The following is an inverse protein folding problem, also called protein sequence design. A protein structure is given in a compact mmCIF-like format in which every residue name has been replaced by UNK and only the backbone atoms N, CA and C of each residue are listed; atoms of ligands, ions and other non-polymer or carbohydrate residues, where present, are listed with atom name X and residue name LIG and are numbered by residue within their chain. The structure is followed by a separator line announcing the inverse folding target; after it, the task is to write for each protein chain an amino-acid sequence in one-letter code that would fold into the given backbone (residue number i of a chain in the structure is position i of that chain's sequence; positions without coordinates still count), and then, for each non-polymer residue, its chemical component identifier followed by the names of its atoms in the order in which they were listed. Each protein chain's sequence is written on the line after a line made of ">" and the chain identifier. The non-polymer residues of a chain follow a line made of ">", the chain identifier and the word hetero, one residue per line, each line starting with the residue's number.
data_IF_926812642189
#
_entry.id   IF_926812642189
#
_cell.length_a   1.000
_cell.length_b   1.000
_cell.length_c   1.000
_cell.angle_alpha   90.00
_cell.angle_beta   90.00
_cell.angle_gamma   90.00
#
_symmetry.space_group_name_H-M   'P 1'
#
loop_
_entity.id
_entity.type
_entity.pdbx_description
1 polymer ?
#
# COMPACT_ATOMS: atom_id res chain seq x y z
N UNK A 1 32.67 19.67 21.26
CA UNK A 1 32.55 18.00 21.08
C UNK A 1 32.40 18.52 19.21
N UNK A 2 34.00 17.93 18.58
CA UNK A 2 34.03 17.62 17.34
C UNK A 2 33.23 16.81 16.68
N UNK A 3 32.76 17.04 15.31
CA UNK A 3 31.76 16.36 14.49
C UNK A 3 32.68 14.61 14.96
N UNK A 4 31.57 13.43 14.46
CA UNK A 4 31.83 12.26 14.08
C UNK A 4 32.23 12.23 12.97
N UNK A 5 33.32 11.38 12.84
CA UNK A 5 34.40 10.74 11.21
C UNK A 5 33.25 9.99 10.75
N UNK A 6 33.08 9.88 9.47
CA UNK A 6 32.71 9.44 8.79
C UNK A 6 32.54 7.68 8.73
N UNK A 7 33.78 7.88 9.15
CA UNK A 7 33.66 5.89 10.14
C UNK A 7 32.98 5.61 11.34
N UNK A 8 32.72 6.30 12.13
CA UNK A 8 32.16 6.28 13.55
C UNK A 8 30.78 6.64 12.97
N UNK A 9 30.29 7.22 12.10
CA UNK A 9 28.64 7.52 11.32
C UNK A 9 28.43 6.40 10.83
N UNK A 10 29.32 5.89 10.11
CA UNK A 10 28.85 4.45 9.57
C UNK A 10 28.73 2.99 10.51
N UNK A 11 29.67 2.87 11.45
CA UNK A 11 29.23 1.96 12.69
C UNK A 11 28.23 2.77 13.73
N UNK A 12 27.97 3.56 13.92
CA UNK A 12 26.78 4.20 14.71
C UNK A 12 25.47 3.46 13.81
N UNK A 13 25.29 4.36 12.51
CA UNK A 13 24.01 3.71 11.43
C UNK A 13 24.18 1.85 11.85
N UNK A 14 25.11 1.35 11.74
CA UNK A 14 24.98 -0.07 11.25
C UNK A 14 25.14 -0.91 12.79
N UNK A 15 25.38 0.10 13.76
CA UNK A 15 24.84 -0.45 15.25
C UNK A 15 23.34 -0.34 15.77
N UNK A 16 23.31 0.84 15.13
CA UNK A 16 21.51 1.01 15.49
C UNK A 16 20.68 -0.14 14.76
N UNK A 17 20.78 -0.38 13.71
CA UNK A 17 20.44 -1.38 12.41
C UNK A 17 20.57 -2.77 12.99
N UNK A 18 21.53 -3.02 14.25
CA UNK A 18 21.40 -4.24 14.61
C UNK A 18 20.26 -5.38 14.84
N UNK A 19 19.10 -4.95 15.15
CA UNK A 19 17.78 -5.49 15.35
C UNK A 19 17.49 -6.27 14.06
N UNK A 20 17.60 -5.24 12.89
CA UNK A 20 17.32 -5.09 11.62
C UNK A 20 18.19 -6.41 10.87
N UNK A 21 19.52 -6.49 11.14
CA UNK A 21 20.56 -7.25 10.76
C UNK A 21 20.32 -8.93 11.49
N UNK A 22 20.04 -8.95 12.45
CA UNK A 22 19.81 -10.41 13.61
C UNK A 22 18.83 -11.01 12.60
N UNK A 23 17.47 -10.00 12.89
CA UNK A 23 16.23 -10.67 12.20
C UNK A 23 16.25 -11.06 10.65
N UNK A 24 17.09 -10.44 10.02
CA UNK A 24 17.04 -10.64 8.51
C UNK A 24 17.65 -11.97 8.06
N UNK A 25 18.99 -11.95 9.09
CA UNK A 25 19.49 -13.19 9.14
C UNK A 25 19.31 -14.74 8.92
N UNK A 26 18.28 -13.90 10.11
CA UNK A 26 17.43 -15.47 10.94
C UNK A 26 16.77 -15.51 9.83
N UNK A 27 15.75 -14.79 9.07
CA UNK A 27 14.70 -14.92 8.29
C UNK A 27 15.33 -15.59 7.21
N UNK A 28 16.60 -15.25 6.36
CA UNK A 28 16.72 -15.29 5.26
C UNK A 28 17.67 -16.81 5.48
N UNK A 29 18.15 -17.30 6.57
CA UNK A 29 19.05 -18.81 6.93
C UNK A 29 18.19 -19.67 6.76
N UNK A 30 16.85 -19.35 7.87
CA UNK A 30 14.95 -20.14 7.90
C UNK A 30 14.68 -20.24 6.28
N UNK A 31 14.90 -19.46 5.57
CA UNK A 31 13.84 -19.89 4.15
C UNK A 31 14.75 -20.29 3.52
N UNK A 32 16.25 -19.93 3.54
CA UNK A 32 16.96 -20.94 2.61
C UNK A 32 16.82 -22.50 3.14
N UNK A 33 16.81 -22.80 4.44
CA UNK A 33 16.94 -23.96 4.71
C UNK A 33 15.85 -24.67 4.63
N UNK A 34 14.40 -24.17 4.01
CA UNK A 34 12.93 -24.38 4.18
C UNK A 34 12.75 -24.24 2.59
N UNK A 35 13.59 -23.80 1.82
CA UNK A 35 13.20 -23.33 0.14
C UNK A 35 12.44 -24.43 -0.45
N UNK A 36 12.34 -25.40 -0.02
CA UNK A 36 12.09 -26.34 -1.13
C UNK A 36 10.42 -26.34 -0.90
N UNK A 37 9.70 -26.57 0.35
CA UNK A 37 8.23 -26.48 1.17
C UNK A 37 7.82 -24.93 0.78
N UNK A 38 8.66 -23.99 0.47
CA UNK A 38 8.22 -22.76 0.76
C UNK A 38 7.54 -22.32 -0.72
N UNK A 39 7.37 -23.05 -1.94
CA UNK A 39 6.30 -23.10 -2.97
C UNK A 39 7.17 -21.27 -3.48
N UNK A 40 6.29 -21.16 -4.26
CA UNK A 40 6.75 -19.92 -5.37
C UNK A 40 7.37 -18.92 -4.51
N UNK A 41 7.58 -18.97 -2.77
CA UNK A 41 8.54 -17.89 -2.19
C UNK A 41 10.14 -18.29 -2.17
N UNK A 42 10.07 -19.99 -2.19
CA UNK A 42 11.32 -20.91 -2.74
C UNK A 42 12.11 -20.27 -3.77
N UNK A 43 11.49 -20.14 -5.23
CA UNK A 43 11.86 -19.88 -6.39
C UNK A 43 12.43 -18.50 -6.43
N UNK A 44 12.30 -17.87 -5.53
CA UNK A 44 12.72 -15.99 -5.46
C UNK A 44 14.74 -16.42 -5.29
N UNK A 45 14.73 -17.65 -4.77
CA UNK A 45 16.39 -17.90 -4.20
C UNK A 45 17.05 -18.21 -5.67
N UNK A 46 16.15 -18.79 -6.57
CA UNK A 46 16.63 -19.15 -7.68
C UNK A 46 16.97 -18.18 -9.00
N UNK A 47 17.03 -16.91 -8.70
CA UNK A 47 17.35 -15.45 -9.31
C UNK A 47 17.75 -14.74 -8.32
N UNK A 48 19.61 -14.73 -8.97
CA UNK A 48 20.04 -13.14 -7.85
C UNK A 48 19.25 -11.88 -7.87
N UNK A 49 18.37 -11.64 -8.97
CA UNK A 49 17.64 -10.61 -8.47
C UNK A 49 16.28 -10.67 -7.79
N UNK A 50 15.75 -11.98 -8.21
CA UNK A 50 14.83 -12.20 -6.93
C UNK A 50 15.29 -12.23 -5.04
N UNK A 51 16.60 -12.73 -5.71
CA UNK A 51 16.80 -12.87 -3.95
C UNK A 51 17.45 -11.65 -3.51
N UNK A 52 18.12 -10.66 -4.22
CA UNK A 52 18.57 -9.21 -4.14
C UNK A 52 17.82 -8.25 -3.59
N UNK A 53 16.57 -8.46 -4.46
CA UNK A 53 15.25 -7.90 -3.84
C UNK A 53 14.31 -7.98 -2.68
N UNK A 54 13.98 -9.25 -2.34
CA UNK A 54 13.73 -9.91 -0.99
C UNK A 54 14.64 -9.31 -0.16
N UNK A 55 15.97 -9.14 -0.45
CA UNK A 55 16.91 -8.71 0.89
C UNK A 55 16.50 -7.27 0.66
N UNK A 56 16.04 -6.78 -0.10
CA UNK A 56 15.79 -4.73 0.16
C UNK A 56 14.57 -5.00 1.06
N UNK A 57 13.84 -5.87 0.24
CA UNK A 57 12.26 -5.40 1.10
C UNK A 57 12.29 -5.97 2.32
N UNK A 58 12.98 -7.33 2.59
CA UNK A 58 12.80 -7.39 4.23
C UNK A 58 13.26 -6.21 4.94
N UNK A 59 14.64 -5.80 4.12
CA UNK A 59 15.53 -4.98 5.01
C UNK A 59 14.59 -3.48 5.41
N UNK A 60 13.56 -3.23 4.78
CA UNK A 60 12.91 -1.97 5.07
C UNK A 60 11.67 -2.59 5.73
N UNK A 61 11.20 -3.33 6.07
CA UNK A 61 9.96 -4.03 6.46
C UNK A 61 10.69 -4.07 7.96
N UNK A 62 12.06 -4.80 7.91
CA UNK A 62 12.33 -5.22 9.65
C UNK A 62 12.62 -3.70 10.44
N UNK A 63 13.07 -2.65 9.13
CA UNK A 63 13.42 -1.10 9.21
C UNK A 63 11.85 -0.40 10.26
N UNK A 64 10.75 -0.76 9.62
CA UNK A 64 9.59 -0.41 9.77
C UNK A 64 9.05 -1.08 11.07
N UNK A 65 9.12 -2.73 11.26
CA UNK A 65 8.97 -3.02 12.79
C UNK A 65 9.76 -2.24 13.58
N UNK A 66 10.79 -3.21 13.40
CA UNK A 66 11.61 -2.38 14.85
C UNK A 66 12.05 -0.73 15.04
N UNK A 67 11.24 -0.03 14.02
CA UNK A 67 11.77 1.26 14.14
C UNK A 67 11.45 1.74 15.96
N UNK A 68 10.97 1.87 16.30
CA UNK A 68 10.80 2.65 17.90
C UNK A 68 11.94 1.57 18.55
N UNK A 69 12.77 0.73 18.16
CA UNK A 69 14.01 0.30 18.71
C UNK A 69 15.37 0.88 18.17
N UNK A 70 15.23 1.57 17.02
CA UNK A 70 16.33 1.87 16.05
C UNK A 70 16.66 3.22 15.99
N UNK A 71 15.32 4.01 16.44
CA UNK A 71 15.81 5.96 16.41
C UNK A 71 16.31 5.74 18.07
N UNK A 72 17.04 7.09 17.30
CA UNK A 72 18.06 7.48 18.20
C UNK A 72 17.80 8.48 18.89
N UNK A 73 16.90 9.78 18.40
CA UNK A 73 15.76 10.63 19.17
C UNK A 73 14.62 10.56 18.80
N UNK A 74 13.83 11.45 19.39
CA UNK A 74 12.56 11.66 19.14
C UNK A 74 12.60 12.18 17.87
N UNK A 75 11.67 11.84 16.80
CA UNK A 75 11.63 12.22 15.15
C UNK A 75 11.22 13.00 15.30
N UNK A 76 10.16 14.03 16.41
CA UNK A 76 9.38 14.76 16.53
C UNK A 76 10.36 16.11 16.69
N UNK A 77 11.37 15.74 18.02
CA UNK A 77 11.90 16.74 18.83
C UNK A 77 12.47 17.53 18.42
N UNK A 78 12.64 18.88 18.30
CA UNK A 78 13.53 19.74 18.06
C UNK A 78 14.54 20.16 19.03
N UNK A 79 15.44 20.28 18.93
CA UNK A 79 16.68 20.44 19.83
C UNK A 79 17.48 21.95 19.37
N UNK A 80 17.37 22.65 20.13
CA UNK A 80 17.45 24.20 19.77
C UNK A 80 19.41 24.16 19.46
N UNK A 81 19.53 24.58 18.48
CA UNK A 81 21.07 24.85 17.95
C UNK A 81 21.48 23.50 17.06
N UNK A 82 20.39 22.75 16.78
CA UNK A 82 20.30 21.30 15.72
C UNK A 82 20.11 21.71 14.18
N UNK A 83 19.32 22.63 13.81
CA UNK A 83 18.84 23.32 12.75
C UNK A 83 20.15 23.21 11.24
N UNK A 84 19.52 22.44 10.61
CA UNK A 84 20.61 22.74 9.06
C UNK A 84 21.86 21.65 9.65
N UNK A 85 22.26 21.04 11.03
CA UNK A 85 23.56 20.71 11.26
C UNK A 85 23.77 19.52 10.60
N UNK A 86 25.28 19.56 9.92
CA UNK A 86 25.96 18.63 9.59
C UNK A 86 25.87 16.82 9.58
N UNK A 87 25.93 15.93 9.14
CA UNK A 87 26.00 14.57 9.86
C UNK A 87 27.06 14.29 10.78
N UNK A 88 27.12 13.60 11.77
CA UNK A 88 27.27 13.18 13.02
C UNK A 88 27.77 14.45 14.03
N UNK A 89 26.77 15.58 13.58
CA UNK A 89 26.92 16.80 14.72
C UNK A 89 26.54 16.34 16.30
N UNK A 90 27.35 16.68 17.15
CA UNK A 90 27.24 16.42 18.57
C UNK A 90 25.79 17.46 19.18
N UNK A 91 25.09 16.61 19.61
CA UNK A 91 23.56 17.02 20.32
C UNK A 91 23.61 18.10 21.12
N UNK A 92 23.13 19.54 21.10
CA UNK A 92 23.71 20.33 22.29
C UNK A 92 22.71 20.19 23.38
N UNK A 93 23.39 20.09 24.91
CA UNK A 93 22.67 19.46 26.01
C UNK A 93 22.47 18.37 26.36
N UNK A 94 22.95 17.40 25.62
CA UNK A 94 23.27 15.92 25.86
C UNK A 94 24.55 15.32 25.51
N UNK A 95 26.07 15.09 26.50
CA UNK A 95 26.85 14.67 26.30
C UNK A 95 26.56 12.92 25.84
N UNK A 96 27.42 13.16 24.42
CA UNK A 96 27.42 11.35 23.46
C UNK A 96 26.18 11.25 22.95
N UNK A 97 25.80 12.41 22.62
CA UNK A 97 24.54 11.89 21.75
C UNK A 97 25.00 12.75 20.35
N UNK A 98 24.28 12.56 19.08
CA UNK A 98 25.03 12.92 17.76
C UNK A 98 23.84 12.60 16.90
N UNK A 99 23.28 13.68 15.98
CA UNK A 99 22.50 13.28 15.46
C UNK A 99 22.88 12.58 13.69
N UNK A 100 22.87 11.13 13.56
CA UNK A 100 23.70 10.52 12.67
C UNK A 100 23.73 11.17 11.21
N UNK A 101 22.76 11.70 10.95
CA UNK A 101 22.75 12.04 9.57
C UNK A 101 21.90 13.77 9.22
N UNK A 102 22.28 14.38 10.25
CA UNK A 102 22.42 15.54 10.82
C UNK A 102 20.47 15.99 11.50
N UNK A 103 20.74 16.99 11.15
CA UNK A 103 19.53 18.11 11.35
C UNK A 103 18.67 18.60 10.73
N UNK A 104 17.10 18.32 9.98
CA UNK A 104 16.95 19.18 9.27
C UNK A 104 16.34 21.02 9.52
N UNK A 105 15.50 21.06 8.93
CA UNK A 105 14.83 22.84 8.70
C UNK A 105 14.50 22.99 9.68
N UNK A 106 13.79 21.97 11.15
CA UNK A 106 13.53 22.00 12.23
C UNK A 106 14.13 21.48 13.38
N UNK A 107 15.66 21.47 13.21
CA UNK A 107 16.29 20.77 14.46
C UNK A 107 16.11 19.37 14.37
N UNK A 108 15.31 18.94 13.60
CA UNK A 108 14.87 17.22 13.85
C UNK A 108 15.69 16.38 13.58
N UNK A 109 15.87 14.86 14.07
CA UNK A 109 16.87 13.75 13.84
C UNK A 109 16.24 13.05 12.38
N UNK A 110 17.38 13.41 11.34
CA UNK A 110 17.40 12.38 10.13
C UNK A 110 16.93 11.48 10.09
N UNK A 111 17.79 10.78 10.76
CA UNK A 111 17.77 9.21 10.63
C UNK A 111 16.66 8.73 11.63
N UNK A 112 16.53 9.33 12.66
CA UNK A 112 14.59 8.86 13.18
C UNK A 112 13.25 9.01 12.54
N UNK A 113 13.48 10.02 11.68
CA UNK A 113 12.49 10.21 10.64
C UNK A 113 12.51 9.40 9.33
N UNK A 114 13.90 9.15 8.59
CA UNK A 114 14.02 8.10 8.06
C UNK A 114 13.52 6.84 8.00
N UNK A 115 14.14 6.66 9.49
CA UNK A 115 13.43 5.28 9.91
C UNK A 115 12.01 4.98 10.35
N UNK A 116 11.38 6.00 11.25
CA UNK A 116 9.67 5.99 11.04
C UNK A 116 8.69 6.07 9.40
N UNK A 117 9.61 6.61 9.09
CA UNK A 117 8.79 6.93 7.31
C UNK A 117 8.79 5.89 6.84
N UNK A 118 9.73 5.09 7.10
CA UNK A 118 9.41 3.52 6.42
C UNK A 118 8.39 2.92 7.16
N UNK A 119 7.72 3.17 8.27
CA UNK A 119 6.66 2.86 8.39
C UNK A 119 5.19 3.48 7.74
N UNK A 120 5.19 4.77 7.51
CA UNK A 120 4.29 5.24 6.65
C UNK A 120 4.24 4.69 5.63
N UNK A 121 5.32 4.81 4.64
CA UNK A 121 4.92 4.49 3.44
C UNK A 121 5.02 2.65 3.41
N UNK A 122 5.35 2.15 3.89
CA UNK A 122 4.99 0.11 4.35
C UNK A 122 3.31 0.29 4.57
N UNK A 123 2.96 1.06 5.27
CA UNK A 123 1.51 1.01 5.68
C UNK A 123 0.63 1.24 4.49
N UNK A 124 0.92 2.30 4.50
CA UNK A 124 0.41 3.24 3.27
C UNK A 124 0.14 2.81 1.47
N UNK A 125 1.37 2.34 1.31
CA UNK A 125 1.58 2.48 -0.04
C UNK A 125 0.86 0.51 -0.12
N UNK A 126 1.12 -0.39 0.71
CA UNK A 126 0.56 -1.50 0.64
C UNK A 126 -1.01 -1.52 0.34
N UNK A 127 -1.74 -1.16 1.69
CA UNK A 127 -3.00 -0.85 1.52
C UNK A 127 -3.47 -0.17 0.60
N UNK A 128 -3.24 1.20 0.04
CA UNK A 128 -3.78 1.64 -1.14
C UNK A 128 -3.74 1.10 -2.33
N UNK A 129 -2.89 0.13 -2.45
CA UNK A 129 -2.35 -0.73 -3.55
C UNK A 129 -3.76 -1.43 -3.76
N UNK A 130 -3.47 -2.15 -2.56
CA UNK A 130 -4.64 -3.15 -2.27
C UNK A 130 -6.36 -2.89 -2.46
N UNK A 131 -6.43 -1.83 -2.06
CA UNK A 131 -7.55 -0.82 -2.47
C UNK A 131 -7.49 -0.93 -3.96
N UNK A 132 -6.81 -0.15 -4.52
CA UNK A 132 -6.84 0.10 -5.88
C UNK A 132 -7.57 -1.10 -6.38
N UNK A 133 -6.84 -2.24 -6.35
CA UNK A 133 -6.88 -3.37 -6.56
C UNK A 133 -8.16 -4.50 -6.68
N UNK A 134 -8.85 -3.63 -5.46
CA UNK A 134 -10.29 -3.95 -5.15
C UNK A 134 -11.82 -3.91 -5.98
N UNK A 135 -10.87 -2.33 -6.07
CA UNK A 135 -12.05 -1.54 -7.12
C UNK A 135 -11.30 -2.06 -8.71
N UNK A 136 -10.52 -2.00 -8.94
CA UNK A 136 -9.96 -2.19 -10.17
C UNK A 136 -10.72 -3.92 -10.73
N UNK A 137 -10.41 -4.66 -9.89
CA UNK A 137 -11.02 -6.05 -9.99
C UNK A 137 -12.94 -5.89 -10.01
N UNK A 138 -13.42 -5.56 -9.29
CA UNK A 138 -14.63 -5.05 -9.35
C UNK A 138 -15.52 -4.45 -10.19
N UNK A 139 -14.58 -3.40 -10.74
CA UNK A 139 -15.22 -2.79 -11.86
C UNK A 139 -14.59 -3.45 -12.92
N UNK A 140 -13.32 -3.93 -12.78
CA UNK A 140 -13.08 -4.41 -14.50
C UNK A 140 -13.11 -5.98 -14.84
N UNK A 141 -13.62 -7.11 -13.95
CA UNK A 141 -13.89 -8.56 -14.37
C UNK A 141 -15.50 -8.17 -15.01
N UNK A 142 -16.70 -7.58 -14.85
CA UNK A 142 -17.79 -7.57 -15.29
C UNK A 142 -17.98 -6.81 -16.37
N UNK A 143 -16.75 -5.88 -16.34
CA UNK A 143 -16.50 -5.10 -17.97
C UNK A 143 -16.12 -5.89 -19.07
N UNK A 144 -15.32 -6.57 -18.55
CA UNK A 144 -14.66 -7.48 -19.67
C UNK A 144 -14.97 -8.72 -19.69
N UNK A 145 -15.89 -9.13 -19.33
CA UNK A 145 -16.77 -10.55 -19.06
C UNK A 145 -18.27 -10.05 -19.73
N UNK A 146 -18.76 -9.39 -19.94
CA UNK A 146 -19.95 -8.83 -20.09
C UNK A 146 -20.17 -8.16 -21.68
N UNK A 147 -18.83 -7.53 -21.34
CA UNK A 147 -18.84 -6.25 -22.84
C UNK A 147 -19.91 -5.65 -23.25
N UNK A 148 -19.81 -4.75 -23.96
CA UNK A 148 -21.19 -3.93 -24.87
C UNK A 148 -21.12 -2.84 -23.71
N UNK A 149 -22.83 -2.33 -23.45
CA UNK A 149 -22.55 -1.01 -22.60
C UNK A 149 -22.09 -0.70 -21.11
N UNK A 150 -21.34 -1.52 -20.52
CA UNK A 150 -21.04 -1.58 -18.92
C UNK A 150 -19.44 -0.72 -19.65
N UNK A 151 -19.11 -1.98 -20.44
CA UNK A 151 -17.61 -1.97 -20.65
C UNK A 151 -17.09 -0.54 -21.36
N UNK A 152 -18.53 -0.16 -22.14
CA UNK A 152 -17.79 1.00 -22.71
C UNK A 152 -17.77 2.40 -22.12
N UNK A 153 -18.86 2.34 -21.32
CA UNK A 153 -19.25 3.80 -20.16
C UNK A 153 -17.91 3.14 -18.62
N UNK A 154 -17.35 2.52 -18.04
CA UNK A 154 -16.31 1.88 -17.34
C UNK A 154 -14.83 2.26 -17.99
N UNK A 155 -14.87 1.92 -19.37
CA UNK A 155 -13.72 1.98 -20.50
C UNK A 155 -13.42 4.00 -20.68
N UNK A 156 -14.80 4.47 -20.21
CA UNK A 156 -14.85 5.77 -20.68
C UNK A 156 -14.14 6.52 -19.68
N UNK A 157 -14.89 6.36 -18.42
CA UNK A 157 -14.68 6.77 -17.20
C UNK A 157 -13.30 6.86 -16.80
N UNK A 158 -12.59 5.65 -17.08
CA UNK A 158 -11.15 5.13 -16.76
C UNK A 158 -10.56 5.97 -17.81
N UNK A 159 -10.38 5.71 -19.18
CA UNK A 159 -10.03 6.67 -19.69
C UNK A 159 -9.51 8.13 -19.59
N UNK A 160 -10.89 8.53 -18.79
CA UNK A 160 -11.14 10.15 -18.72
C UNK A 160 -9.46 9.90 -17.92
N UNK A 161 -9.70 9.74 -16.29
CA UNK A 161 -9.14 9.89 -15.20
C UNK A 161 -7.14 9.78 -16.02
N UNK A 162 -7.49 8.62 -16.54
CA UNK A 162 -6.00 8.50 -17.70
C UNK A 162 -5.26 9.55 -18.33
N UNK A 163 -5.93 10.27 -18.92
CA UNK A 163 -5.92 11.44 -19.67
C UNK A 163 -5.25 12.43 -18.91
N UNK A 164 -5.39 12.67 -17.62
CA UNK A 164 -4.46 13.43 -16.65
C UNK A 164 -3.05 12.92 -16.97
N UNK A 165 -2.15 13.33 -16.76
CA UNK A 165 -1.16 13.57 -15.94
C UNK A 165 -0.96 12.87 -14.71
N UNK A 166 -1.09 11.64 -14.19
CA UNK A 166 -1.36 10.95 -12.99
C UNK A 166 -0.46 11.68 -12.08
N UNK A 167 0.81 12.09 -11.68
CA UNK A 167 1.44 12.92 -10.93
C UNK A 167 0.41 14.24 -10.75
N UNK A 168 0.30 15.11 -12.04
CA UNK A 168 -0.31 16.48 -11.79
C UNK A 168 -1.86 15.87 -11.16
N UNK A 169 -2.52 14.73 -11.42
CA UNK A 169 -3.98 14.55 -10.88
C UNK A 169 -3.93 14.33 -9.25
N UNK A 170 -2.56 13.84 -9.06
CA UNK A 170 -2.42 13.24 -7.58
C UNK A 170 -2.34 14.55 -6.72
N UNK A 171 -1.31 15.43 -7.20
CA UNK A 171 -1.00 16.71 -6.88
C UNK A 171 -2.14 17.34 -6.56
N UNK A 172 -3.11 17.54 -7.55
CA UNK A 172 -4.50 18.40 -7.50
C UNK A 172 -5.19 17.78 -6.39
N UNK A 173 -5.39 16.90 -5.95
CA UNK A 173 -6.43 15.95 -5.16
C UNK A 173 -5.55 16.32 -3.98
N UNK A 174 -4.41 16.09 -3.41
CA UNK A 174 -3.64 16.51 -1.99
C UNK A 174 -3.73 18.24 -1.84
N UNK A 175 -3.96 18.84 -2.68
CA UNK A 175 -3.97 20.57 -2.35
C UNK A 175 -4.74 21.12 -1.04
N UNK A 176 -4.62 21.65 -0.43
CA UNK A 176 -5.23 22.38 0.79
C UNK A 176 -6.60 22.88 0.18
N UNK A 177 -6.81 23.31 -0.75
CA UNK A 177 -7.80 23.61 -1.61
C UNK A 177 -9.15 23.02 -1.72
N UNK A 178 -8.63 21.48 -2.82
CA UNK A 178 -9.56 20.73 -2.77
C UNK A 178 -9.42 20.23 -1.62
N UNK A 179 -8.84 19.76 -0.59
CA UNK A 179 -9.25 19.09 0.28
C UNK A 179 -10.61 19.76 1.73
N UNK A 180 -10.69 21.00 1.23
CA UNK A 180 -11.44 22.47 2.26
C UNK A 180 -12.78 22.11 1.24
N UNK A 181 -13.06 21.36 0.02
CA UNK A 181 -13.96 21.28 -0.52
C UNK A 181 -14.82 20.26 -0.16
N UNK A 182 -14.02 19.14 0.35
CA UNK A 182 -14.75 18.18 0.78
C UNK A 182 -14.79 16.64 -0.12
N UNK A 183 -14.37 17.07 -1.09
CA UNK A 183 -14.22 16.54 -2.23
C UNK A 183 -13.63 14.57 -1.89
N UNK A 184 -12.60 14.95 -1.28
CA UNK A 184 -11.95 13.62 -0.95
C UNK A 184 -12.70 13.26 0.01
N UNK A 185 -13.72 13.30 1.08
CA UNK A 185 -14.45 12.39 1.58
C UNK A 185 -15.52 11.40 0.66
N UNK A 186 -16.09 12.63 -0.44
CA UNK A 186 -16.91 12.07 -1.61
C UNK A 186 -15.93 10.95 -2.23
N UNK A 187 -15.09 11.25 -2.39
CA UNK A 187 -14.58 10.04 -3.18
C UNK A 187 -13.78 8.52 -2.32
N UNK A 188 -13.37 9.01 -0.70
CA UNK A 188 -13.67 7.94 0.47
C UNK A 188 -15.45 7.23 0.06
N UNK A 189 -15.87 8.21 0.35
CA UNK A 189 -17.35 7.09 0.18
C UNK A 189 -17.87 6.34 -0.49
N UNK A 190 -17.25 6.69 -2.07
CA UNK A 190 -16.90 5.89 -3.25
C UNK A 190 -16.53 5.00 -3.47
N UNK A 191 -15.56 5.43 -3.53
CA UNK A 191 -14.19 3.94 -3.41
C UNK A 191 -14.21 3.30 -2.23
N UNK A 192 -14.63 3.32 -1.13
CA UNK A 192 -14.54 2.31 -0.09
C UNK A 192 -15.65 1.02 0.38
N UNK A 193 -16.61 1.58 -0.66
CA UNK A 193 -17.92 0.73 -1.29
C UNK A 193 -17.28 -0.44 -1.78
N UNK A 194 -16.18 -0.31 -2.66
CA UNK A 194 -16.21 -1.22 -3.43
C UNK A 194 -15.35 -2.49 -2.74
N UNK A 195 -14.55 -2.42 -1.70
CA UNK A 195 -14.00 -3.96 -0.92
C UNK A 195 -15.02 -4.86 -0.70
N UNK A 196 -16.40 -3.75 0.01
CA UNK A 196 -17.59 -4.56 0.61
C UNK A 196 -18.24 -5.41 -0.70
N UNK A 197 -18.45 -4.29 -1.96
CA UNK A 197 -19.20 -5.21 -2.69
C UNK A 197 -18.92 -6.39 -3.01
N UNK A 198 -16.85 -6.33 -3.02
CA UNK A 198 -16.36 -7.50 -3.63
C UNK A 198 -16.10 -8.91 -2.79
N UNK A 199 -15.92 -8.47 -1.34
CA UNK A 199 -16.56 -9.45 -0.38
C UNK A 199 -17.33 -10.18 -0.44
N UNK A 200 -18.59 -8.99 -0.49
CA UNK A 200 -20.13 -9.45 -0.67
C UNK A 200 -20.80 -10.71 -2.01
N UNK A 201 -19.75 -9.84 -3.10
CA UNK A 201 -19.78 -11.25 -4.10
C UNK A 201 -19.00 -12.43 -4.39
N UNK A 202 -17.81 -12.08 -3.55
CA UNK A 202 -17.12 -13.21 -3.21
C UNK A 202 -17.79 -14.51 -2.59
N UNK A 203 -18.25 -14.10 -1.66
CA UNK A 203 -19.15 -14.79 -0.42
C UNK A 203 -20.32 -15.71 -1.31
N UNK A 204 -21.16 -14.50 -1.49
CA UNK A 204 -22.31 -15.20 -2.59
C UNK A 204 -21.97 -16.14 -3.71
N UNK A 205 -20.72 -15.77 -4.36
CA UNK A 205 -20.86 -16.80 -5.29
C UNK A 205 -20.25 -18.22 -4.72
N UNK A 206 -19.39 -17.86 -4.07
CA UNK A 206 -18.61 -19.21 -3.62
C UNK A 206 -19.48 -20.18 -2.73
N UNK A 207 -20.56 -19.66 -1.59
CA UNK A 207 -21.58 -20.69 -1.41
C UNK A 207 -22.78 -20.69 -1.81
N UNK A 208 -23.21 -20.76 -2.99
CA UNK A 208 -24.60 -20.50 -3.88
C UNK A 208 -25.39 -21.44 -3.03
N UNK A 209 -24.85 -22.65 -3.35
CA UNK A 209 -25.21 -23.83 -2.56
C UNK A 209 -25.86 -24.02 -1.38
N UNK A 210 -24.75 -23.18 -0.56
CA UNK A 210 -25.26 -23.58 1.05
C UNK A 210 -25.88 -21.98 1.59
N UNK A 211 -27.15 -21.99 1.64
CA UNK A 211 -27.46 -20.38 1.85
C UNK A 211 -27.50 -20.36 3.27
N UNK A 212 -27.47 -21.30 4.59
CA UNK A 212 -26.68 -20.68 5.62
C UNK A 212 -25.68 -20.09 6.14
N UNK A 213 -24.50 -20.75 5.18
CA UNK A 213 -23.01 -20.21 5.42
C UNK A 213 -23.07 -19.22 4.78
N UNK A 214 -23.82 -19.04 3.32
CA UNK A 214 -23.68 -18.03 2.80
C UNK A 214 -24.20 -16.90 3.23
N UNK A 215 -25.11 -16.72 3.91
CA UNK A 215 -26.05 -15.40 4.59
C UNK A 215 -24.89 -14.91 5.36
N UNK A 216 -24.62 -15.92 6.39
CA UNK A 216 -24.02 -15.55 7.22
C UNK A 216 -22.38 -15.04 7.18
N UNK A 217 -21.40 -15.27 6.19
CA UNK A 217 -20.56 -14.60 6.04
C UNK A 217 -21.05 -13.11 4.97
N UNK A 218 -21.84 -13.18 4.44
CA UNK A 218 -22.53 -11.99 3.60
C UNK A 218 -22.84 -10.85 4.89
N UNK A 219 -23.71 -11.54 6.13
CA UNK A 219 -24.35 -10.59 7.08
C UNK A 219 -22.92 -10.08 7.59
N UNK A 220 -21.64 -10.80 8.02
CA UNK A 220 -20.02 -10.71 8.72
C UNK A 220 -19.33 -9.21 7.34
N UNK A 221 -19.62 -9.66 6.41
CA UNK A 221 -19.18 -8.87 5.51
C UNK A 221 -19.52 -7.82 5.73
N UNK A 222 -21.07 -7.50 5.71
CA UNK A 222 -21.92 -5.95 5.99
C UNK A 222 -21.89 -5.64 6.95
N UNK A 223 -21.92 -6.29 8.18
CA UNK A 223 -21.52 -5.38 9.45
C UNK A 223 -20.36 -5.07 9.64
N UNK A 224 -18.68 -5.93 9.38
CA UNK A 224 -17.73 -5.66 9.57
C UNK A 224 -17.47 -4.18 8.19
N UNK A 225 -17.64 -4.34 7.56
CA UNK A 225 -17.65 -3.63 6.13
C UNK A 225 -17.63 -1.97 6.23
N UNK A 226 -19.23 -2.23 6.72
CA UNK A 226 -19.92 -1.00 7.27
C UNK A 226 -19.27 -0.33 7.97
N UNK A 227 -18.96 -1.23 9.30
CA UNK A 227 -18.44 -0.59 10.26
C UNK A 227 -16.74 0.18 9.79
N UNK A 228 -16.06 -0.64 9.21
CA UNK A 228 -14.41 -0.04 8.64
C UNK A 228 -15.39 1.22 7.58
N UNK A 229 -16.11 1.39 6.91
CA UNK A 229 -16.56 1.99 5.90
C UNK A 229 -16.38 3.16 6.64
N UNK A 230 -17.52 3.22 7.80
CA UNK A 230 -17.88 4.59 8.70
C UNK A 230 -16.61 5.07 9.01
N UNK A 231 -15.68 4.27 9.89
CA UNK A 231 -14.60 4.40 10.34
C UNK A 231 -13.33 5.11 9.56
N UNK A 232 -13.37 4.76 8.19
CA UNK A 232 -12.43 5.03 7.36
C UNK A 232 -12.70 6.12 6.85
N UNK A 233 -14.30 6.12 6.38
CA UNK A 233 -14.35 7.69 5.27
C UNK A 233 -15.14 8.91 6.10
N UNK A 234 -15.40 8.48 7.31
CA UNK A 234 -16.27 9.76 8.19
C UNK A 234 -15.43 9.64 9.69
N UNK A 235 -14.77 8.67 9.95
CA UNK A 235 -14.20 8.68 11.46
C UNK A 235 -15.31 8.94 12.09
N UNK A 236 -16.35 8.22 12.31
CA UNK A 236 -17.49 7.73 12.91
C UNK A 236 -17.11 5.93 13.26
N UNK A 237 -16.53 5.68 13.81
CA UNK A 237 -15.69 4.47 14.69
C UNK A 237 -15.60 4.48 16.20
N UNK A 238 -16.81 4.55 16.93
CA UNK A 238 -17.33 4.05 18.28
C UNK A 238 -15.72 4.08 19.06
N UNK A 239 -15.22 3.01 18.09
CA UNK A 239 -13.86 1.88 18.99
C UNK A 239 -12.75 2.57 18.65
N UNK A 240 -12.85 3.40 17.84
CA UNK A 240 -11.51 4.17 17.32
C UNK A 240 -10.04 2.97 16.32
N UNK A 241 -10.67 1.99 16.21
CA UNK A 241 -10.23 0.74 15.55
C UNK A 241 -9.43 1.66 14.19
N UNK A 242 -10.61 1.69 13.41
CA UNK A 242 -10.74 2.30 12.25
C UNK A 242 -10.91 3.91 11.98
N UNK A 243 -9.68 4.46 12.54
CA UNK A 243 -9.02 5.84 12.59
C UNK A 243 -8.10 6.15 11.48
N UNK A 244 -8.70 7.35 10.56
CA UNK A 244 -7.68 7.74 9.98
C UNK A 244 -7.77 9.45 9.79
N UNK A 245 -6.50 9.46 10.33
CA UNK A 245 -6.15 11.01 10.22
C UNK A 245 -6.93 11.92 9.24
N UNK A 246 -7.22 12.91 8.71
CA UNK A 246 -8.13 13.24 7.44
C UNK A 246 -6.74 13.89 6.59
N UNK A 247 -5.56 14.31 6.47
CA UNK A 247 -4.12 14.30 6.20
C UNK A 247 -3.97 13.28 5.14
N UNK A 248 -4.11 12.43 5.85
CA UNK A 248 -3.92 10.86 5.63
C UNK A 248 -4.87 10.46 5.00
N UNK A 249 -6.29 10.48 5.35
CA UNK A 249 -7.45 9.45 4.60
C UNK A 249 -7.42 10.41 3.00
N UNK A 250 -6.79 11.74 3.01
CA UNK A 250 -6.62 12.68 1.54
C UNK A 250 -5.91 11.97 0.38
N UNK A 251 -4.62 11.65 1.59
CA UNK A 251 -3.29 11.00 0.26
C UNK A 251 -4.05 9.48 0.02
N UNK A 252 -4.15 8.91 0.93
CA UNK A 252 -4.90 7.55 0.95
C UNK A 252 -5.86 7.47 -0.61
N UNK A 253 -6.76 8.21 -0.57
CA UNK A 253 -7.79 7.91 -1.26
C UNK A 253 -7.47 9.22 -3.00
N UNK A 254 -6.16 9.91 -2.46
CA UNK A 254 -6.04 10.01 -4.20
C UNK A 254 -5.36 9.02 -4.71
N UNK A 255 -4.28 8.50 -4.23
CA UNK A 255 -3.60 6.84 -4.56
C UNK A 255 -4.96 6.25 -5.00
N UNK A 256 -5.37 5.88 -4.11
CA UNK A 256 -6.60 4.74 -4.79
C UNK A 256 -7.00 5.17 -5.80
N UNK A 257 -8.14 6.42 -5.74
CA UNK A 257 -8.55 6.97 -7.34
C UNK A 257 -7.52 6.78 -8.28
N UNK A 258 -6.64 7.13 -8.58
CA UNK A 258 -6.03 7.47 -9.61
C UNK A 258 -4.99 6.18 -9.87
N UNK A 259 -4.79 5.12 -8.93
CA UNK A 259 -4.30 4.41 -9.62
C UNK A 259 -5.44 3.13 -9.97
N UNK A 260 -7.28 3.11 -9.83
CA UNK A 260 -7.87 2.27 -9.89
C UNK A 260 -8.03 2.46 -11.15
N UNK A 261 -7.68 2.90 -12.15
CA UNK A 261 -8.30 2.95 -13.41
C UNK A 261 -7.25 2.00 -14.25
N UNK A 262 -6.23 2.20 -14.19
CA UNK A 262 -4.95 1.20 -14.67
C UNK A 262 -5.34 -0.31 -13.66
N UNK A 263 -5.46 -0.48 -12.99
CA UNK A 263 -5.65 -1.43 -12.06
C UNK A 263 -7.26 -1.97 -13.08
N UNK A 264 -8.26 -1.44 -13.40
CA UNK A 264 -9.38 -1.65 -13.98
C UNK A 264 -9.10 -2.18 -15.34
N UNK A 265 -7.97 -1.69 -16.22
CA UNK A 265 -7.64 -1.19 -17.73
C UNK A 265 -7.03 -3.04 -17.62
N UNK A 266 -6.21 -3.28 -16.94
CA UNK A 266 -5.62 -4.53 -17.02
C UNK A 266 -6.07 -6.03 -16.94
N UNK A 267 -7.10 -5.37 -15.50
CA UNK A 267 -8.18 -7.07 -14.95
C UNK A 267 -8.93 -6.91 -16.45
N UNK A 268 -9.75 -5.76 -17.06
CA UNK A 268 -10.43 -6.10 -18.28
C UNK A 268 -9.53 -6.98 -19.39
N UNK A 269 -8.42 -6.09 -19.71
CA UNK A 269 -7.94 -6.53 -20.85
C UNK A 269 -7.81 -8.54 -20.24
N UNK A 270 -7.18 -8.85 -19.22
CA UNK A 270 -6.83 -10.39 -18.92
C UNK A 270 -8.48 -11.51 -18.90
N UNK A 271 -9.44 -10.28 -18.78
CA UNK A 271 -10.57 -10.86 -18.95
C UNK A 271 -11.11 -11.13 -20.18
N UNK A 272 -11.02 -10.57 -20.87
CA UNK A 272 -11.47 -10.69 -22.13
C UNK A 272 -10.55 -11.64 -22.90
N UNK A 273 -9.28 -11.87 -22.72
CA UNK A 273 -8.47 -13.30 -23.17
C UNK A 273 -9.02 -14.24 -22.54
N UNK A 274 -9.08 -14.31 -20.84
CA UNK A 274 -9.19 -15.72 -20.54
C UNK A 274 -10.81 -15.87 -20.73
N UNK A 275 -11.52 -15.58 -20.90
CA UNK A 275 -13.26 -15.66 -20.92
C UNK A 275 -13.23 -16.49 -22.51
N UNK A 276 -12.62 -16.66 -23.38
CA UNK A 276 -12.67 -17.31 -24.19
C UNK A 276 -12.22 -18.69 -24.19
N UNK A 277 -11.33 -19.03 -23.30
CA UNK A 277 -10.92 -20.27 -23.11
C UNK A 277 -11.64 -21.59 -22.45
N UNK A 278 -11.14 -22.51 -23.42
CA UNK A 278 -12.00 -23.95 -22.90
C UNK A 278 -12.59 -24.34 -21.27
N UNK A 279 -11.60 -23.73 -21.08
CA UNK A 279 -12.54 -24.33 -19.30
C UNK A 279 -13.74 -23.07 -18.73
N UNK A 280 -13.75 -22.29 -19.57
CA UNK A 280 -14.71 -20.98 -18.87
C UNK A 280 -15.38 -21.60 -19.54
N UNK A 281 -15.86 -21.89 -21.09
CA UNK A 281 -16.69 -22.72 -21.57
C UNK A 281 -17.59 -23.67 -20.58
N UNK A 282 -16.69 -24.55 -20.40
CA UNK A 282 -17.16 -25.58 -20.04
C UNK A 282 -17.97 -25.41 -18.50
N UNK A 283 -17.27 -24.03 -17.65
CA UNK A 283 -18.12 -23.85 -16.52
C UNK A 283 -19.37 -22.88 -17.46
N UNK A 284 -19.54 -22.40 -18.05
CA UNK A 284 -20.50 -22.32 -18.73
C UNK A 284 -21.78 -23.28 -18.80
N UNK A 285 -21.27 -24.44 -19.73
CA UNK A 285 -22.17 -25.37 -19.63
C UNK A 285 -22.55 -26.13 -18.89
N UNK A 286 -21.63 -26.42 -17.26
CA UNK A 286 -21.78 -26.52 -16.31
C UNK A 286 -23.10 -25.50 -15.36
N UNK A 287 -23.47 -24.79 -15.71
CA UNK A 287 -24.27 -24.08 -15.36
C UNK A 287 -23.86 -23.13 -14.32
N UNK A 288 -22.97 -22.88 -14.19
CA UNK A 288 -21.83 -21.71 -13.65
C UNK A 288 -22.42 -20.26 -13.59
N UNK A 289 -22.55 -19.40 -12.38
CA UNK A 289 -23.56 -18.05 -12.46
C UNK A 289 -22.16 -16.84 -13.25
N UNK A 290 -22.52 -15.96 -13.42
CA UNK A 290 -21.40 -15.23 -13.96
C UNK A 290 -20.76 -14.91 -13.09
N UNK A 291 -20.69 -14.64 -12.04
CA UNK A 291 -19.85 -14.21 -10.60
C UNK A 291 -18.69 -15.10 -10.33
N UNK A 292 -19.49 -16.28 -10.21
CA UNK A 292 -18.42 -17.68 -10.20
C UNK A 292 -17.71 -17.75 -11.23
N UNK A 293 -18.10 -17.82 -12.20
CA UNK A 293 -16.84 -18.22 -13.42
C UNK A 293 -16.06 -16.63 -13.91
N UNK A 294 -16.36 -15.36 -13.01
CA UNK A 294 -15.38 -14.63 -13.04
C UNK A 294 -14.37 -14.18 -11.83
N UNK A 295 -15.04 -14.87 -10.89
CA UNK A 295 -13.85 -15.28 -8.97
C UNK A 295 -13.41 -16.20 -9.38
N UNK A 296 -13.85 -17.58 -10.01
CA UNK A 296 -13.46 -18.81 -9.58
C UNK A 296 -12.60 -19.32 -10.89
N UNK A 297 -12.94 -19.07 -12.30
CA UNK A 297 -12.19 -19.73 -13.12
C UNK A 297 -11.56 -18.72 -13.80
N UNK A 298 -11.70 -17.00 -14.14
CA UNK A 298 -11.04 -16.25 -14.53
C UNK A 298 -9.88 -15.76 -13.93
N UNK A 299 -10.35 -14.89 -12.19
CA UNK A 299 -9.42 -14.36 -11.94
C UNK A 299 -8.09 -15.48 -11.38
N UNK A 300 -8.33 -16.43 -10.81
CA UNK A 300 -6.95 -17.03 -10.05
C UNK A 300 -6.13 -17.72 -11.57
N UNK A 301 -6.65 -17.05 -12.74
CA UNK A 301 -5.64 -17.72 -14.13
C UNK A 301 -5.40 -15.95 -14.70
N UNK A 302 -5.49 -15.33 -13.71
CA UNK A 302 -5.00 -13.86 -14.17
C UNK A 302 -3.86 -13.43 -13.10
N UNK A 303 -3.89 -14.25 -12.20
CA UNK A 303 -3.02 -14.12 -11.10
C UNK A 303 -1.60 -13.90 -10.94
N UNK A 304 -0.82 -14.55 -12.34
CA UNK A 304 0.49 -13.97 -12.77
C UNK A 304 0.92 -12.84 -13.22
N UNK A 305 0.10 -12.29 -14.29
CA UNK A 305 0.13 -10.79 -14.44
C UNK A 305 -0.55 -10.00 -13.07
N UNK A 306 -1.05 -10.14 -12.54
CA UNK A 306 -1.44 -9.25 -11.49
C UNK A 306 -1.28 -9.03 -10.34
N UNK A 307 -0.28 -10.15 -9.89
CA UNK A 307 0.48 -9.98 -8.53
C UNK A 307 1.55 -9.19 -9.02
N UNK A 308 2.49 -9.70 -10.70
CA UNK A 308 3.22 -8.36 -10.66
C UNK A 308 2.96 -7.04 -10.99
N UNK A 309 1.86 -6.60 -11.70
CA UNK A 309 1.00 -4.97 -11.53
C UNK A 309 1.29 -4.87 -9.80
N UNK A 310 0.69 -5.73 -8.84
CA UNK A 310 0.95 -5.33 -7.57
C UNK A 310 1.91 -5.00 -6.76
N UNK A 311 3.19 -5.59 -7.38
CA UNK A 311 4.38 -5.63 -6.63
C UNK A 311 4.72 -4.22 -7.21
N UNK A 312 4.73 -4.18 -8.68
CA UNK A 312 5.05 -2.79 -9.28
C UNK A 312 4.87 -1.72 -8.77
N UNK A 313 3.00 -1.31 -8.71
CA UNK A 313 2.52 -0.57 -8.01
C UNK A 313 2.73 -0.42 -6.48
N UNK A 314 3.23 -0.97 -5.77
CA UNK A 314 3.77 -0.53 -4.68
C UNK A 314 5.16 0.33 -4.26
N UNK A 315 6.02 -0.22 -5.82
CA UNK A 315 7.01 0.87 -6.24
C UNK A 315 6.73 2.39 -6.44
N UNK A 316 5.57 2.31 -7.46
CA UNK A 316 4.81 3.62 -8.26
C UNK A 316 4.77 4.05 -6.60
N UNK A 317 4.00 3.98 -6.31
CA UNK A 317 2.87 4.18 -5.08
C UNK A 317 4.29 4.73 -4.02
N UNK A 318 5.27 4.32 -3.63
CA UNK A 318 6.49 4.73 -2.81
C UNK A 318 6.88 6.07 -3.68
N UNK A 319 7.13 5.64 -4.27
CA UNK A 319 7.90 6.79 -5.50
C UNK A 319 7.08 8.57 -5.38
N UNK A 320 5.94 8.00 -5.28
CA UNK A 320 4.70 9.24 -5.76
C UNK A 320 4.92 9.88 -4.29
N UNK A 321 4.74 8.93 -3.26
CA UNK A 321 4.77 9.52 -1.76
C UNK A 321 6.08 10.37 -1.50
N UNK A 322 6.77 9.65 -1.61
CA UNK A 322 8.20 10.36 -1.77
C UNK A 322 8.46 12.18 -2.55
N UNK A 323 7.50 12.01 -3.37
CA UNK A 323 7.61 12.61 -4.21
C UNK A 323 6.43 13.82 -3.64
N UNK A 324 5.63 13.70 -3.26
CA UNK A 324 4.67 14.34 -2.55
C UNK A 324 5.43 15.04 -1.25
N UNK A 325 5.96 13.91 -0.36
CA UNK A 325 6.87 15.28 0.39
C UNK A 325 8.06 15.98 0.67
N UNK A 326 8.37 15.74 -1.02
CA UNK A 326 9.37 16.77 -1.23
C UNK A 326 8.70 17.91 -2.11
N UNK A 327 8.08 18.06 -2.15
CA UNK A 327 6.98 19.51 -2.49
C UNK A 327 6.08 19.54 -1.55
N UNK A 328 5.94 19.63 -0.18
CA UNK A 328 5.74 19.58 1.47
C UNK A 328 3.89 19.57 1.38
N UNK A 329 3.65 18.52 0.24
CA UNK A 329 2.17 18.33 0.33
C UNK A 329 2.08 16.89 0.79
N UNK A 330 2.92 16.62 1.67
CA UNK A 330 3.19 15.07 2.34
C UNK A 330 2.11 14.96 3.81
N UNK A 331 2.73 13.84 4.15
CA UNK A 331 2.24 13.61 5.83
C UNK A 331 2.54 15.02 6.35
N UNK A 332 1.53 15.35 7.49
CA UNK A 332 1.74 16.29 8.41
C UNK A 332 3.23 16.36 8.67
N UNK A 333 3.65 17.60 8.88
CA UNK A 333 4.82 18.57 9.48
C UNK A 333 4.90 17.91 10.77
N UNK A 334 3.58 17.50 11.79
CA UNK A 334 3.58 17.02 12.93
C UNK A 334 3.72 15.11 12.83
N UNK A 335 4.15 14.89 11.52
CA UNK A 335 4.23 13.05 11.64
C UNK A 335 5.56 12.69 12.02
N UNK A 336 5.93 11.76 12.30
CA UNK A 336 7.01 11.53 12.04
C UNK A 336 8.32 10.88 11.94
N UNK A 337 7.18 11.01 10.32
CA UNK A 337 8.29 10.45 8.58
C UNK A 337 8.79 11.90 7.97
#
# INVERSE_FOLDING_TARGET
>A
MDALSALQITIGIFTQLIPVWVAMGIILSLSLYYRQHLGLYGHLFDSRVGTMGLVLVLFWVLTAIFADLIITHDPLGQISGMKNKGIGFPVRGAEGTFYLLGGDNLARDIFSRVVMGSRSVLTIAPAATVFAFMVGITLGLPAGYRSGKLDTILSFLSNLVLAFPVILLFFLLVTPEIRSTGVPIYLAAVLFVFPIILFVVLFQSRFYTQPIKRNIYVAITLVLGFWAYSGLAFNMDPLGVFYMEPNLLNIFVAVVFVNSPTVFRIVRGLTLDIKTRDYVAAAETRGEGPWYIMLWEILPNARGPLIVDFCLRIGYITILLGTLGFFGLGVSPESPD
#
